data_IF_180434983827
#
_entry.id   IF_180434983827
#
_cell.length_a   1.000
_cell.length_b   1.000
_cell.length_c   1.000
_cell.angle_alpha   90.00
_cell.angle_beta   90.00
_cell.angle_gamma   90.00
#
_symmetry.space_group_name_H-M   'P 1'
#
loop_
_entity.id
_entity.type
_entity.pdbx_description
1 polymer ?
#
# COMPACT_ATOMS: atom_id res chain seq x y z
N UNK A 1 -8.99 6.53 7.75
CA UNK A 1 -8.60 5.72 6.42
C UNK A 1 -7.19 5.98 6.06
N UNK A 2 -6.13 5.72 5.81
CA UNK A 2 -5.34 5.66 5.22
C UNK A 2 -5.06 5.77 3.62
N UNK A 3 -4.28 6.63 2.69
CA UNK A 3 -3.80 6.56 1.28
C UNK A 3 -2.16 5.41 1.31
N UNK A 4 -2.24 5.00 0.07
CA UNK A 4 -0.90 4.86 -0.50
C UNK A 4 -0.70 4.87 -1.94
N UNK A 5 0.58 5.80 -2.04
CA UNK A 5 0.28 6.97 -3.49
C UNK A 5 1.36 6.07 -4.39
N UNK A 6 0.77 5.34 -5.44
CA UNK A 6 1.12 4.59 -6.19
C UNK A 6 0.90 5.43 -7.57
N UNK A 7 0.18 6.51 -7.72
CA UNK A 7 0.14 7.75 -8.81
C UNK A 7 1.60 8.29 -8.65
N UNK A 8 2.17 8.47 -7.71
CA UNK A 8 3.07 9.76 -7.98
C UNK A 8 4.18 9.49 -8.69
N UNK A 9 4.66 10.32 -9.42
CA UNK A 9 5.64 10.16 -10.94
C UNK A 9 6.80 9.03 -9.87
N UNK A 10 7.35 8.07 -10.27
CA UNK A 10 8.22 7.29 -10.05
C UNK A 10 7.88 6.02 -9.36
N UNK A 11 6.93 6.00 -8.86
CA UNK A 11 6.45 4.67 -7.75
C UNK A 11 5.75 3.48 -8.69
N UNK A 12 6.29 2.49 -8.41
CA UNK A 12 6.42 1.29 -9.16
C UNK A 12 5.43 0.56 -8.34
N UNK A 13 3.78 -0.16 -8.91
CA UNK A 13 3.75 -1.82 -8.57
C UNK A 13 4.46 -2.87 -7.41
N UNK A 14 5.14 -3.46 -8.83
CA UNK A 14 6.22 -3.62 -8.94
C UNK A 14 6.86 -4.10 -7.63
N UNK A 15 7.74 -2.82 -7.57
CA UNK A 15 8.69 -2.58 -6.27
C UNK A 15 7.58 -2.81 -5.21
N UNK A 16 6.50 -1.91 -5.33
CA UNK A 16 5.85 -2.40 -4.07
C UNK A 16 5.51 -3.53 -3.79
N UNK A 17 5.15 -4.36 -4.25
CA UNK A 17 4.84 -5.81 -4.63
C UNK A 17 5.96 -6.45 -4.02
N UNK A 18 7.49 -6.42 -4.26
CA UNK A 18 8.71 -7.20 -4.21
C UNK A 18 9.16 -6.49 -2.48
N UNK A 19 8.45 -5.02 -2.93
CA UNK A 19 8.89 -4.62 -1.00
C UNK A 19 7.77 -5.69 -0.30
N UNK A 20 6.66 -5.67 -0.30
CA UNK A 20 6.03 -6.41 0.17
C UNK A 20 6.20 -7.82 0.87
N UNK A 21 6.77 -8.48 -0.05
CA UNK A 21 7.27 -9.84 -0.05
C UNK A 21 8.65 -9.91 0.82
N UNK A 22 9.53 -9.08 0.90
CA UNK A 22 10.75 -9.18 1.62
C UNK A 22 10.22 -8.80 2.42
N UNK A 23 9.30 -8.06 3.49
CA UNK A 23 9.21 -7.44 4.56
C UNK A 23 8.42 -8.31 5.39
N UNK A 24 7.30 -9.46 4.27
CA UNK A 24 6.82 -10.75 4.76
C UNK A 24 7.56 -11.43 5.32
N UNK A 25 9.00 -11.84 4.71
CA UNK A 25 9.78 -12.29 5.14
C UNK A 25 10.99 -12.41 6.15
N UNK A 26 11.22 -10.50 6.61
CA UNK A 26 11.71 -10.34 7.25
C UNK A 26 11.38 -10.15 8.69
N UNK A 27 10.05 -9.30 8.66
CA UNK A 27 9.05 -9.20 9.76
C UNK A 27 8.46 -10.25 10.89
N UNK A 28 8.67 -10.20 11.63
CA UNK A 28 7.44 -11.26 12.62
C UNK A 28 6.32 -10.61 12.51
N UNK A 29 4.81 -12.19 12.81
CA UNK A 29 3.86 -11.56 12.96
C UNK A 29 3.06 -10.29 13.73
N UNK A 30 3.68 -10.34 14.60
CA UNK A 30 3.57 -8.85 15.60
C UNK A 30 4.15 -7.62 15.28
N UNK A 31 4.48 -7.95 14.36
CA UNK A 31 4.86 -6.40 13.69
C UNK A 31 3.71 -5.14 13.68
N UNK A 32 4.40 -3.92 14.34
CA UNK A 32 3.66 -2.54 14.18
C UNK A 32 3.83 -1.71 13.52
N UNK A 33 3.45 -1.56 12.30
CA UNK A 33 4.03 -0.73 10.95
C UNK A 33 3.50 1.06 11.30
N UNK A 34 4.05 1.61 11.88
CA UNK A 34 3.73 3.30 11.78
C UNK A 34 3.51 4.33 10.67
N UNK A 35 2.13 4.14 9.85
CA UNK A 35 2.08 4.83 8.94
C UNK A 35 3.27 6.22 8.98
N UNK A 36 3.97 6.61 7.82
CA UNK A 36 4.47 8.29 7.95
C UNK A 36 3.24 8.72 7.73
N UNK A 37 1.98 8.91 7.14
CA UNK A 37 0.96 9.70 6.84
C UNK A 37 -0.17 9.45 7.68
N UNK A 38 -1.01 10.05 8.23
CA UNK A 38 -2.09 10.04 8.74
C UNK A 38 -3.34 10.76 7.81
N UNK A 39 -4.46 10.71 8.65
CA UNK A 39 -5.62 11.37 8.16
C UNK A 39 -5.27 12.92 9.77
N UNK A 40 -5.39 14.11 9.33
CA UNK A 40 -5.45 14.80 10.45
C UNK A 40 -7.20 14.95 11.25
N UNK A 41 -7.02 13.95 12.56
CA UNK A 41 -8.18 14.87 13.43
C UNK A 41 -7.53 15.65 14.18
N UNK A 42 -8.61 16.53 14.60
CA UNK A 42 -8.78 17.79 15.54
C UNK A 42 -7.10 18.24 15.46
N UNK A 43 -6.12 18.56 14.18
CA UNK A 43 -5.56 18.99 14.38
C UNK A 43 -3.91 17.94 14.74
N UNK A 44 -4.15 16.85 14.83
CA UNK A 44 -3.09 15.86 15.35
C UNK A 44 -2.95 14.69 14.28
N UNK A 45 -1.97 14.54 13.36
CA UNK A 45 -1.73 13.53 12.58
C UNK A 45 -2.25 11.98 13.03
N UNK A 46 -3.35 11.44 13.18
CA UNK A 46 -3.55 10.14 13.05
C UNK A 46 -3.04 9.17 12.69
N UNK A 47 -2.09 8.51 12.79
CA UNK A 47 -1.18 7.82 11.78
C UNK A 47 -1.22 6.53 12.29
N UNK A 48 -1.90 5.87 10.56
CA UNK A 48 -2.71 4.29 11.39
C UNK A 48 -1.43 3.32 11.43
N UNK A 49 -1.01 2.64 12.44
CA UNK A 49 -0.90 1.55 12.86
C UNK A 49 -0.93 0.39 12.41
N UNK A 50 -0.73 -0.36 10.96
CA UNK A 50 -0.34 -1.23 10.39
C UNK A 50 0.22 -2.81 11.23
N UNK A 51 -0.32 -3.54 10.52
CA UNK A 51 0.16 -4.79 11.67
C UNK A 51 0.32 -5.79 9.88
N UNK A 52 1.08 -7.32 10.25
CA UNK A 52 1.53 -8.36 8.91
C UNK A 52 0.80 -8.49 8.16
N UNK A 53 -1.39 -8.67 9.46
CA UNK A 53 -2.28 -8.97 8.01
C UNK A 53 -2.10 -7.71 7.08
N UNK A 54 -2.47 -6.39 7.48
CA UNK A 54 -2.54 -5.41 6.41
C UNK A 54 -1.19 -5.51 5.96
N UNK A 55 -0.53 -5.76 5.58
CA UNK A 55 1.12 -6.60 4.55
C UNK A 55 0.78 -7.22 3.64
N UNK A 56 -0.13 -8.29 4.36
CA UNK A 56 -0.21 -9.56 3.29
C UNK A 56 -1.43 -9.14 2.18
N UNK A 57 -2.59 -8.17 2.79
CA UNK A 57 -3.55 -7.60 2.08
C UNK A 57 -3.20 -6.52 0.91
N UNK A 58 -2.17 -5.93 1.70
CA UNK A 58 -1.65 -5.16 0.57
C UNK A 58 -0.60 -6.55 -1.16
N UNK A 59 -0.02 -7.14 -0.30
CA UNK A 59 0.91 -7.97 -1.36
C UNK A 59 -0.69 -8.29 -2.47
N UNK A 60 -1.58 -9.19 -1.61
CA UNK A 60 -2.48 -9.77 -2.44
C UNK A 60 -3.14 -8.65 -3.65
N UNK A 61 -3.61 -7.49 -3.46
CA UNK A 61 -4.02 -6.45 -4.10
C UNK A 61 -3.04 -6.30 -5.24
N UNK A 62 -1.75 -5.54 -5.00
CA UNK A 62 -0.63 -5.83 -5.68
C UNK A 62 -0.49 -6.75 -6.99
N UNK A 63 -0.24 -7.85 -6.17
CA UNK A 63 -0.27 -8.94 -7.40
C UNK A 63 -1.53 -9.42 -7.84
N UNK A 64 -3.04 -9.07 -7.50
CA UNK A 64 -3.89 -9.00 -8.63
C UNK A 64 -4.07 -7.55 -9.54
N UNK A 65 -3.56 -6.75 -8.74
CA UNK A 65 -3.43 -5.83 -10.00
C UNK A 65 -2.51 -5.77 -11.32
N UNK A 66 -1.22 -6.28 -10.92
CA UNK A 66 0.21 -6.65 -11.87
C UNK A 66 -0.46 -7.95 -13.13
N UNK A 67 -2.01 -8.84 -12.95
CA UNK A 67 -2.25 -9.29 -13.95
C UNK A 67 -2.86 -8.84 -14.83
N UNK A 68 -3.54 -7.28 -14.58
CA UNK A 68 -4.82 -6.09 -15.26
C UNK A 68 -4.13 -5.94 -16.24
N UNK A 69 -4.58 -4.74 -17.03
CA UNK A 69 -4.03 -4.27 -17.71
C UNK A 69 -3.59 -2.74 -17.42
N UNK A 70 -2.59 -2.13 -17.76
CA UNK A 70 -2.42 -0.36 -16.97
C UNK A 70 -3.44 0.34 -16.81
N UNK A 71 -3.65 0.51 -15.91
CA UNK A 71 -4.52 2.03 -15.89
C UNK A 71 -4.54 2.81 -14.39
N UNK A 72 -5.28 3.67 -14.29
CA UNK A 72 -5.56 4.60 -13.02
C UNK A 72 -6.87 4.51 -12.37
N UNK A 73 -6.58 4.33 -11.11
CA UNK A 73 -7.65 4.43 -10.45
C UNK A 73 -7.38 4.45 -8.93
N UNK A 74 -8.37 4.08 -8.06
CA UNK A 74 -8.34 3.56 -7.05
C UNK A 74 -8.80 2.44 -6.62
N UNK A 75 -8.27 1.36 -5.65
CA UNK A 75 -9.08 0.55 -4.72
C UNK A 75 -8.62 0.29 -3.16
N UNK A 76 -10.19 -0.05 -2.18
CA UNK A 76 -9.57 -0.43 -1.42
C UNK A 76 -8.35 -1.42 -0.79
N UNK A 77 -7.93 -1.40 -0.04
CA UNK A 77 -7.28 -2.57 0.06
C UNK A 77 -7.07 -3.24 1.30
N UNK A 78 -7.94 -2.83 2.72
CA UNK A 78 -8.61 -3.07 3.56
C UNK A 78 -9.44 -2.43 4.07
N UNK A 79 -10.66 -2.35 4.78
CA UNK A 79 -11.05 -1.51 6.09
C UNK A 79 -10.51 0.23 5.97
N UNK A 80 -8.89 -0.44 6.47
CA UNK A 80 -8.04 0.92 6.71
C UNK A 80 -7.21 1.40 5.74
N UNK A 81 -6.96 1.14 4.51
CA UNK A 81 -6.39 1.56 3.44
C UNK A 81 -6.53 1.66 2.30
N UNK A 82 -6.85 2.80 1.26
CA UNK A 82 -7.07 2.45 -0.46
C UNK A 82 -5.21 2.67 -0.79
N UNK A 83 -5.43 2.46 -1.85
CA UNK A 83 -3.77 2.38 -3.23
C UNK A 83 -4.71 3.30 -4.13
N UNK A 84 -4.20 4.15 -4.28
CA UNK A 84 -4.50 5.10 -5.46
C UNK A 84 -3.39 5.01 -6.55
N UNK A 85 -3.62 4.40 -7.96
CA UNK A 85 -2.47 4.25 -8.82
C UNK A 85 -2.81 4.71 -9.95
N UNK A 86 -1.49 5.22 -10.69
CA UNK A 86 -1.62 5.69 -12.05
C UNK A 86 -1.30 4.34 -13.57
N UNK A 87 -1.65 4.44 -14.71
CA UNK A 87 -1.53 3.36 -15.42
C UNK A 87 0.36 3.23 -16.10
N UNK A 88 0.83 4.37 -15.77
CA UNK A 88 2.41 4.62 -15.43
C UNK A 88 3.14 3.59 -14.55
N UNK A 89 2.83 3.83 -12.95
CA UNK A 89 3.04 2.52 -12.30
C UNK A 89 3.04 1.42 -12.23
N UNK A 90 2.37 0.64 -13.61
CA UNK A 90 2.56 -0.50 -13.88
C UNK A 90 3.87 -1.13 -14.68
N UNK A 91 4.46 0.35 -14.89
CA UNK A 91 5.92 0.01 -15.94
C UNK A 91 7.01 0.69 -15.70
N UNK A 92 6.54 1.37 -14.28
CA UNK A 92 8.07 1.94 -13.82
C UNK A 92 9.00 1.17 -13.16
#
# INVERSE_FOLDING_TARGET
CGALYAQTPGASLRDYLRTCEQLLDDLPDHVQIVCAHGQPEDGVDDVPILGYGDLHALRDVLAMLLRDEPRTGELPVNERMNLMFSADSFTA
#
